data_IF_340045255332
#
_entry.id   IF_340045255332
#
_cell.length_a   1.000
_cell.length_b   1.000
_cell.length_c   1.000
_cell.angle_alpha   90.00
_cell.angle_beta   90.00
_cell.angle_gamma   90.00
#
_symmetry.space_group_name_H-M   'P 1'
#
loop_
_entity.id
_entity.type
_entity.pdbx_description
1 polymer ?
#
# COMPACT_ATOMS: atom_id res chain seq x y z
N UNK A 1 -7.56 6.77 9.42
CA UNK A 1 -7.29 4.87 9.60
C UNK A 1 -8.00 5.09 11.10
N UNK A 2 -9.48 5.44 11.25
CA UNK A 2 -9.76 5.26 12.43
C UNK A 2 -10.81 3.81 13.36
N UNK A 3 -10.96 3.15 12.40
CA UNK A 3 -11.46 1.72 12.38
C UNK A 3 -9.84 0.62 12.68
N UNK A 4 -8.92 1.22 12.86
CA UNK A 4 -7.88 0.11 13.47
C UNK A 4 -7.64 -0.29 14.85
N UNK A 5 -8.24 0.56 15.57
CA UNK A 5 -7.97 0.60 16.91
C UNK A 5 -6.65 0.17 17.47
N UNK A 6 -5.74 1.51 16.76
CA UNK A 6 -3.84 0.91 16.95
C UNK A 6 -4.59 2.29 18.04
N UNK A 7 -4.38 1.56 19.30
CA UNK A 7 -4.30 1.96 20.90
C UNK A 7 -2.73 1.66 21.59
N UNK A 8 -2.25 2.17 23.01
CA UNK A 8 -1.43 2.14 23.35
C UNK A 8 -1.58 0.81 24.65
N UNK A 9 -0.32 0.18 24.71
CA UNK A 9 -0.84 -0.71 25.58
C UNK A 9 0.17 -0.52 27.46
N UNK A 10 0.29 -0.77 28.07
CA UNK A 10 0.75 -0.85 29.06
C UNK A 10 0.78 -2.06 29.91
N UNK A 11 2.11 -2.44 30.25
CA UNK A 11 2.67 -4.01 30.82
C UNK A 11 3.32 -3.35 32.53
N UNK A 12 2.90 -3.67 33.34
CA UNK A 12 3.32 -3.55 34.63
C UNK A 12 3.94 -5.22 35.23
N UNK A 13 5.03 -5.01 35.37
CA UNK A 13 5.74 -6.04 36.28
C UNK A 13 5.33 -7.47 35.22
N UNK A 14 5.50 -7.34 34.26
CA UNK A 14 4.87 -8.55 33.51
C UNK A 14 6.21 -9.63 32.96
N UNK A 15 6.12 -10.59 33.79
CA UNK A 15 7.56 -11.43 33.23
C UNK A 15 6.87 -12.23 31.79
N UNK A 16 8.22 -12.04 30.86
CA UNK A 16 8.34 -12.84 29.57
C UNK A 16 9.36 -14.21 29.46
N UNK A 17 8.99 -15.32 29.41
CA UNK A 17 9.58 -16.62 29.43
C UNK A 17 10.79 -16.63 28.38
N UNK A 18 12.27 -16.82 28.58
CA UNK A 18 13.14 -16.57 27.11
C UNK A 18 12.49 -17.31 26.41
N UNK A 19 11.70 -18.29 25.73
CA UNK A 19 11.30 -18.98 24.60
C UNK A 19 10.07 -18.31 23.83
N UNK A 20 9.54 -16.80 24.47
CA UNK A 20 8.72 -16.07 23.60
C UNK A 20 9.53 -15.08 23.23
N UNK A 21 10.85 -15.07 23.42
CA UNK A 21 11.75 -14.01 23.21
C UNK A 21 12.45 -14.13 21.62
N UNK A 22 12.55 -13.36 21.01
CA UNK A 22 13.59 -13.34 19.54
C UNK A 22 14.65 -12.04 19.60
N UNK A 23 15.51 -12.34 19.25
CA UNK A 23 16.41 -11.26 19.01
C UNK A 23 16.54 -10.49 17.52
N UNK A 24 16.22 -9.09 17.93
CA UNK A 24 15.78 -8.24 16.86
C UNK A 24 16.59 -8.50 15.26
N UNK A 25 18.29 -8.58 16.16
CA UNK A 25 18.65 -8.82 14.48
C UNK A 25 19.27 -10.39 15.03
N UNK A 26 20.24 -11.13 13.74
CA UNK A 26 20.43 -12.19 13.90
C UNK A 26 19.74 -13.46 14.36
N UNK A 27 18.29 -13.59 14.70
CA UNK A 27 17.11 -14.60 14.97
C UNK A 27 17.49 -15.07 13.71
N UNK A 28 17.91 -16.61 14.04
CA UNK A 28 17.62 -17.91 12.99
C UNK A 28 16.15 -17.93 12.92
N UNK A 29 15.72 -18.46 11.57
CA UNK A 29 14.17 -19.09 11.38
C UNK A 29 14.41 -20.33 11.96
N UNK A 30 13.52 -20.60 12.68
CA UNK A 30 13.21 -22.47 13.28
C UNK A 30 12.57 -23.02 12.73
N UNK A 31 11.89 -22.40 11.51
CA UNK A 31 11.20 -23.61 10.16
C UNK A 31 11.93 -23.29 9.22
N UNK A 32 11.56 -24.32 8.07
CA UNK A 32 11.96 -24.61 7.12
C UNK A 32 11.21 -23.85 5.63
N UNK A 33 9.74 -23.18 6.17
CA UNK A 33 8.80 -22.79 5.46
C UNK A 33 9.28 -21.29 5.10
N UNK A 34 9.36 -21.38 3.54
CA UNK A 34 9.90 -20.09 3.04
C UNK A 34 9.31 -18.80 3.18
N UNK A 35 7.93 -19.30 3.68
CA UNK A 35 7.47 -17.98 4.51
C UNK A 35 7.97 -16.96 5.67
N UNK A 36 8.34 -18.12 6.54
CA UNK A 36 9.33 -17.51 7.58
C UNK A 36 10.96 -17.33 7.12
N UNK A 37 11.41 -17.26 6.08
CA UNK A 37 12.65 -17.04 5.23
C UNK A 37 13.09 -15.79 4.68
N UNK A 38 11.55 -14.62 4.82
CA UNK A 38 11.25 -13.13 4.22
C UNK A 38 12.26 -12.63 5.33
N UNK A 39 12.76 -11.58 4.66
CA UNK A 39 12.99 -10.69 5.33
C UNK A 39 12.02 -10.18 6.38
N UNK A 40 11.75 -10.36 7.47
CA UNK A 40 10.91 -9.50 8.54
C UNK A 40 10.25 -7.76 8.13
N UNK A 41 11.47 -6.94 8.21
CA UNK A 41 11.08 -5.48 7.91
C UNK A 41 10.56 -5.14 6.58
N UNK A 42 10.82 -6.06 5.43
CA UNK A 42 11.11 -5.93 4.27
C UNK A 42 9.78 -6.42 3.80
N UNK A 43 9.02 -6.83 4.30
CA UNK A 43 7.62 -7.97 3.90
C UNK A 43 6.58 -6.61 5.20
N UNK A 44 7.25 -6.77 5.98
CA UNK A 44 6.09 -5.86 7.06
C UNK A 44 5.97 -4.42 6.28
N UNK A 45 6.77 -4.04 5.49
CA UNK A 45 6.90 -2.59 4.88
C UNK A 45 6.59 -2.93 3.57
N UNK A 46 6.29 -4.01 2.88
CA UNK A 46 5.43 -4.20 1.62
C UNK A 46 3.55 -4.63 2.24
N UNK A 47 3.45 -5.17 3.63
CA UNK A 47 2.02 -5.23 3.35
C UNK A 47 1.45 -3.48 3.94
N UNK A 48 2.25 -3.04 4.86
CA UNK A 48 2.07 -1.77 4.87
C UNK A 48 1.65 -0.60 3.62
N UNK A 49 2.39 -0.89 2.82
CA UNK A 49 2.49 -0.38 1.21
C UNK A 49 1.23 -0.82 0.64
N UNK A 50 0.66 -2.16 0.69
CA UNK A 50 -0.27 -3.30 -0.29
C UNK A 50 -1.98 -2.57 0.56
N UNK A 51 -1.80 -1.80 1.42
CA UNK A 51 -2.62 -1.10 2.25
C UNK A 51 -3.13 -0.02 1.86
N UNK A 52 -2.13 0.59 1.44
CA UNK A 52 -2.13 1.96 0.88
C UNK A 52 -2.43 2.22 -0.14
N UNK A 53 -1.47 1.01 -1.06
CA UNK A 53 -2.45 0.75 -2.83
C UNK A 53 -3.83 0.93 -2.93
N UNK A 54 -4.47 -0.42 -2.09
CA UNK A 54 -5.68 -0.68 -1.62
C UNK A 54 -6.52 0.39 -1.55
N UNK A 55 -6.49 1.34 -0.87
CA UNK A 55 -7.05 2.45 -0.36
C UNK A 55 -7.44 3.38 -1.60
N UNK A 56 -5.52 3.71 -2.58
CA UNK A 56 -5.96 4.78 -3.49
C UNK A 56 -6.60 4.10 -4.54
N UNK A 57 -6.54 2.67 -4.87
CA UNK A 57 -7.41 1.67 -5.98
C UNK A 57 -8.84 2.30 -5.51
N UNK A 58 -9.23 2.43 -4.21
CA UNK A 58 -10.55 2.04 -3.86
C UNK A 58 -10.75 4.15 -4.10
N UNK A 59 -10.56 4.92 -4.02
CA UNK A 59 -10.06 6.24 -4.11
C UNK A 59 -10.53 6.85 -5.51
N UNK A 60 -9.53 5.83 -6.81
CA UNK A 60 -9.68 6.18 -7.92
C UNK A 60 -11.12 5.61 -8.22
N UNK A 61 -11.66 4.21 -8.12
CA UNK A 61 -12.71 3.89 -8.86
C UNK A 61 -13.95 4.34 -8.40
N UNK A 62 -13.86 4.59 -6.67
CA UNK A 62 -14.86 6.11 -6.54
C UNK A 62 -15.00 7.37 -7.43
N UNK A 63 -14.34 7.72 -7.73
CA UNK A 63 -13.88 8.90 -8.53
C UNK A 63 -14.15 8.63 -10.02
N UNK A 64 -14.14 7.38 -10.31
CA UNK A 64 -14.47 7.27 -11.87
C UNK A 64 -16.61 6.68 -11.97
N UNK A 65 -16.78 6.23 -10.90
CA UNK A 65 -18.12 6.17 -10.77
C UNK A 65 -18.84 7.50 -10.45
N UNK A 66 -18.35 8.22 -9.72
CA UNK A 66 -18.83 9.85 -9.56
C UNK A 66 -18.70 10.62 -10.87
N UNK A 67 -17.25 10.35 -11.63
CA UNK A 67 -17.50 11.16 -12.87
C UNK A 67 -18.36 11.24 -13.75
N UNK A 68 -18.72 9.42 -14.01
CA UNK A 68 -19.81 9.37 -14.66
C UNK A 68 -21.74 9.94 -13.96
N UNK A 69 -21.50 10.09 -12.83
CA UNK A 69 -23.14 10.57 -12.63
C UNK A 69 -23.09 12.10 -12.23
N UNK A 70 -21.79 12.76 -11.91
CA UNK A 70 -22.02 13.79 -11.56
C UNK A 70 -21.94 15.14 -12.99
N UNK A 71 -22.49 16.34 -13.09
CA UNK A 71 -21.92 17.14 -13.88
C UNK A 71 -21.54 18.43 -12.59
N UNK A 72 -21.02 18.91 -12.87
CA UNK A 72 -20.17 20.33 -11.67
C UNK A 72 -21.30 21.30 -11.86
N UNK A 73 -21.65 21.86 -11.05
CA UNK A 73 -22.85 23.09 -10.65
C UNK A 73 -23.05 24.26 -11.93
N UNK A 74 -22.31 24.04 -12.45
CA UNK A 74 -22.62 24.97 -13.56
C UNK A 74 -22.05 24.79 -14.79
N UNK A 75 -22.48 23.54 -14.58
CA UNK A 75 -21.97 22.43 -16.67
C UNK A 75 -23.19 21.50 -16.30
N UNK A 76 -23.95 21.19 -17.91
CA UNK A 76 -24.59 20.06 -17.86
C UNK A 76 -23.39 19.27 -18.46
N UNK A 77 -22.40 18.86 -18.80
CA UNK A 77 -21.52 17.72 -19.14
C UNK A 77 -21.64 17.57 -17.68
N UNK A 78 -21.19 16.19 -18.20
CA UNK A 78 -20.31 15.17 -16.97
C UNK A 78 -18.96 15.45 -17.41
N UNK A 79 -18.54 15.01 -15.43
CA UNK A 79 -17.66 15.03 -15.31
C UNK A 79 -16.38 13.92 -16.22
N UNK A 80 -16.83 12.82 -16.61
CA UNK A 80 -16.68 11.67 -17.05
C UNK A 80 -16.65 12.23 -19.12
N UNK A 81 -16.99 13.63 -19.18
CA UNK A 81 -17.19 13.76 -20.74
C UNK A 81 -15.78 14.75 -21.01
N UNK A 82 -15.31 15.21 -19.98
CA UNK A 82 -14.19 16.66 -19.73
C UNK A 82 -12.67 15.65 -20.02
N UNK A 83 -11.91 16.12 -20.85
CA UNK A 83 -10.93 15.33 -21.51
C UNK A 83 -9.52 15.99 -19.79
N UNK A 84 -9.35 17.09 -19.47
CA UNK A 84 -8.66 17.27 -18.58
C UNK A 84 -9.15 16.21 -17.57
N UNK A 85 -10.30 15.57 -17.01
CA UNK A 85 -10.94 14.68 -16.24
C UNK A 85 -10.35 13.74 -16.63
N UNK A 86 -10.69 13.03 -17.69
CA UNK A 86 -10.09 11.59 -18.06
C UNK A 86 -8.39 11.51 -18.58
N UNK A 87 -7.81 12.64 -18.45
CA UNK A 87 -6.07 12.77 -18.40
C UNK A 87 -5.70 12.29 -17.15
N UNK A 88 -6.26 12.88 -16.04
CA UNK A 88 -6.22 12.89 -14.58
C UNK A 88 -6.49 11.13 -14.02
N UNK A 89 -7.42 10.86 -14.19
CA UNK A 89 -7.69 9.62 -13.98
C UNK A 89 -6.78 8.19 -14.55
N UNK A 90 -6.97 8.78 -16.25
CA UNK A 90 -5.78 7.87 -16.84
C UNK A 90 -4.70 7.77 -16.25
N UNK A 91 -4.09 9.12 -15.91
CA UNK A 91 -2.90 9.03 -15.53
C UNK A 91 -2.85 8.23 -13.71
N UNK A 92 -3.29 8.78 -13.47
CA UNK A 92 -3.40 7.84 -11.67
C UNK A 92 -3.35 6.44 -11.95
N UNK A 93 -4.35 5.69 -12.64
CA UNK A 93 -4.31 4.24 -12.67
C UNK A 93 -2.98 3.76 -13.24
N UNK A 94 -2.33 4.45 -14.23
CA UNK A 94 -1.43 4.01 -14.84
C UNK A 94 -0.23 4.01 -13.63
N UNK A 95 -0.06 5.19 -12.88
CA UNK A 95 0.52 5.21 -11.80
C UNK A 95 0.88 4.32 -10.73
N UNK A 96 -0.54 3.91 -10.22
CA UNK A 96 -1.06 2.50 -9.39
C UNK A 96 -0.33 1.37 -10.10
N UNK A 97 -0.87 0.81 -11.05
CA UNK A 97 -0.21 -0.22 -11.75
C UNK A 97 1.22 0.11 -11.87
N UNK A 98 2.16 0.59 -12.35
CA UNK A 98 3.07 1.04 -12.36
C UNK A 98 3.98 0.63 -11.02
N UNK A 99 3.57 1.24 -9.63
CA UNK A 99 4.03 1.13 -8.31
C UNK A 99 3.68 -0.20 -7.94
N UNK A 100 2.32 -0.50 -7.89
CA UNK A 100 1.58 -1.92 -7.29
C UNK A 100 2.66 -2.95 -8.41
N UNK A 101 2.42 -3.40 -9.28
CA UNK A 101 3.30 -3.93 -9.76
C UNK A 101 4.77 -4.29 -9.69
N UNK A 102 5.61 -3.20 -9.38
CA UNK A 102 6.80 -3.16 -8.48
C UNK A 102 6.80 -3.64 -7.36
N UNK A 103 6.28 -3.41 -6.43
CA UNK A 103 5.97 -3.76 -5.03
C UNK A 103 5.61 -5.56 -5.22
N UNK A 104 5.04 -6.14 -5.94
CA UNK A 104 4.47 -7.16 -6.16
C UNK A 104 5.85 -8.29 -6.58
N UNK A 105 6.37 -7.71 -7.92
CA UNK A 105 7.39 -7.91 -8.23
C UNK A 105 8.90 -8.50 -7.37
N UNK A 106 8.80 -7.26 -6.64
CA UNK A 106 10.29 -7.28 -5.68
C UNK A 106 9.89 -8.19 -4.37
N UNK A 107 8.73 -8.68 -4.10
CA UNK A 107 8.42 -9.41 -2.83
C UNK A 107 8.44 -11.02 -3.68
N UNK A 108 8.23 -11.01 -4.85
CA UNK A 108 7.88 -12.13 -5.49
C UNK A 108 9.06 -12.44 -5.69
N UNK A 109 10.18 -11.82 -6.31
CA UNK A 109 11.89 -12.46 -6.55
C UNK A 109 12.03 -12.57 -5.46
N UNK A 110 12.06 -11.65 -4.00
CA UNK A 110 12.45 -12.65 -2.91
C UNK A 110 11.84 -13.41 -2.34
N UNK A 111 11.13 -14.17 -2.61
CA UNK A 111 9.83 -15.36 -2.19
C UNK A 111 10.86 -16.52 -3.34
N UNK A 112 10.89 -16.48 -4.73
CA UNK A 112 11.79 -16.93 -5.56
C UNK A 112 13.49 -17.75 -4.83
N UNK A 113 14.08 -16.39 -4.23
CA UNK A 113 15.04 -16.41 -4.41
C UNK A 113 14.83 -18.01 -2.53
N UNK A 114 14.22 -17.49 -1.58
CA UNK A 114 14.28 -18.42 -0.54
C UNK A 114 13.82 -19.87 -0.76
N UNK A 115 12.41 -19.92 -2.20
CA UNK A 115 12.18 -21.10 -2.45
C UNK A 115 13.63 -22.00 -3.06
N UNK A 116 14.47 -21.45 -3.81
CA UNK A 116 16.00 -21.86 -3.83
C UNK A 116 16.86 -22.13 -2.66
N UNK A 117 16.59 -21.87 -1.29
CA UNK A 117 17.07 -22.32 -0.27
C UNK A 117 18.21 -21.05 0.03
N UNK A 118 18.15 -20.31 -0.90
CA UNK A 118 19.30 -19.20 -0.43
C UNK A 118 18.59 -17.79 0.29
N UNK A 119 19.62 -17.39 0.83
CA UNK A 119 19.65 -15.76 1.69
C UNK A 119 18.69 -14.44 0.86
N UNK A 120 17.56 -13.79 1.20
CA UNK A 120 17.57 -12.86 -0.02
C UNK A 120 18.73 -12.00 0.69
N UNK A 121 19.32 -11.38 -0.85
CA UNK A 121 20.55 -10.64 -0.67
C UNK A 121 20.34 -8.93 0.13
N UNK A 122 21.06 -8.63 0.43
CA UNK A 122 21.06 -6.89 0.76
C UNK A 122 20.08 -6.18 -0.93
N UNK A 123 20.17 -6.53 -2.00
CA UNK A 123 19.86 -5.63 -3.00
C UNK A 123 18.45 -5.54 -3.23
N UNK A 124 18.09 -6.79 -3.04
CA UNK A 124 16.52 -7.07 -2.41
C UNK A 124 15.72 -6.77 -1.84
N UNK A 125 16.68 -6.52 -0.64
CA UNK A 125 15.56 -5.97 0.51
C UNK A 125 15.40 -4.51 0.30
N UNK A 126 16.48 -4.04 -0.15
CA UNK A 126 16.39 -1.88 -0.46
C UNK A 126 15.03 -2.09 -1.42
N UNK A 127 15.30 -2.95 -2.90
CA UNK A 127 14.17 -2.71 -4.00
C UNK A 127 12.69 -2.86 -3.04
N UNK A 128 12.70 -4.31 -2.01
CA UNK A 128 11.89 -4.31 -1.48
C UNK A 128 10.87 -3.10 -0.73
N UNK A 129 11.98 -2.35 0.01
CA UNK A 129 11.66 -1.03 0.75
C UNK A 129 11.46 0.19 0.08
N UNK A 130 12.72 0.40 -1.37
CA UNK A 130 11.95 1.31 -2.15
C UNK A 130 10.83 1.24 -2.72
N UNK A 131 10.71 0.35 -3.15
CA UNK A 131 9.00 -0.26 -3.92
C UNK A 131 7.81 0.49 -2.67
N UNK A 132 7.83 -0.02 -1.37
CA UNK A 132 6.92 0.32 -0.73
C UNK A 132 6.78 1.54 -0.40
N UNK A 133 8.41 2.01 -0.33
CA UNK A 133 8.20 3.57 -0.48
C UNK A 133 7.21 4.50 -1.14
N UNK A 134 7.43 4.12 -2.64
CA UNK A 134 7.14 4.62 -3.49
C UNK A 134 5.44 4.61 -3.65
N UNK A 135 5.32 3.09 -3.31
CA UNK A 135 3.80 3.36 -3.32
C UNK A 135 2.86 3.32 -2.58
N UNK A 136 3.68 3.73 -1.19
CA UNK A 136 2.51 4.37 0.11
C UNK A 136 2.92 6.60 -0.83
N UNK A 137 4.03 6.43 -1.63
CA UNK A 137 3.69 8.28 -1.84
C UNK A 137 2.77 8.52 -2.84
N UNK A 138 2.78 7.70 -3.88
CA UNK A 138 1.79 7.52 -4.69
C UNK A 138 0.64 7.45 -4.52
N UNK A 139 0.38 6.53 -3.76
CA UNK A 139 -0.94 6.31 -3.07
C UNK A 139 -1.89 7.71 -2.71
N UNK A 140 -0.61 8.20 -1.50
CA UNK A 140 -1.33 9.80 -0.86
C UNK A 140 -1.67 10.28 -1.82
N UNK A 141 -0.28 10.56 -3.08
CA UNK A 141 -0.77 11.91 -3.71
C UNK A 141 -1.90 11.44 -4.33
N UNK A 142 -2.21 9.87 -5.04
CA UNK A 142 -3.09 9.94 -6.01
C UNK A 142 -4.97 9.63 -5.21
N UNK A 143 -4.70 9.76 -3.85
CA UNK A 143 -5.76 9.99 -3.01
C UNK A 143 -5.98 11.65 -2.84
N UNK A 144 -5.33 12.08 -3.40
CA UNK A 144 -5.11 13.60 -2.77
C UNK A 144 -6.15 14.51 -4.03
N UNK A 145 -5.11 13.47 -5.26
CA UNK A 145 -5.72 13.97 -6.53
C UNK A 145 -7.25 13.91 -6.72
N UNK A 146 -7.80 12.43 -6.43
CA UNK A 146 -8.75 12.12 -6.52
C UNK A 146 -9.79 12.70 -5.94
N UNK A 147 -9.62 13.22 -4.48
CA UNK A 147 -10.41 14.14 -3.28
C UNK A 147 -10.71 15.25 -4.43
N UNK A 148 -9.56 16.20 -4.61
CA UNK A 148 -9.76 17.23 -5.38
C UNK A 148 -10.63 17.06 -6.37
N UNK A 149 -10.69 16.06 -7.43
CA UNK A 149 -11.40 15.91 -8.51
C UNK A 149 -12.84 15.53 -8.31
N UNK A 150 -13.34 14.93 -7.08
CA UNK A 150 -14.55 14.51 -6.92
C UNK A 150 -15.33 15.91 -6.26
N UNK A 151 -14.42 17.26 -5.70
CA UNK A 151 -14.99 18.39 -5.24
C UNK A 151 -15.87 18.64 -3.66
N UNK A 152 -16.67 19.11 -3.88
CA UNK A 152 -17.15 19.52 -2.48
C UNK A 152 -18.18 18.55 -1.88
N UNK A 153 -18.59 17.75 -3.15
CA UNK A 153 -19.09 16.36 -2.52
C UNK A 153 -18.88 15.28 -1.76
N UNK A 154 -17.11 15.39 -1.99
CA UNK A 154 -16.73 14.44 -1.29
C UNK A 154 -16.33 14.84 0.06
N UNK A 155 -16.98 15.81 0.82
CA UNK A 155 -16.58 16.03 2.43
C UNK A 155 -17.49 15.87 3.20
N UNK A 156 -18.34 15.02 2.44
CA UNK A 156 -19.69 14.87 3.22
C UNK A 156 -19.82 13.09 3.35
N UNK A 157 -20.04 12.75 4.83
CA UNK A 157 -20.02 11.41 5.29
C UNK A 157 -21.37 10.52 4.58
N UNK A 158 -21.49 9.63 3.98
CA UNK A 158 -22.82 8.78 3.33
C UNK A 158 -23.18 7.82 4.59
#
# INVERSE_FOLDING_TARGET
>A
MRGTGSVDFEMNDVFVPPERMIPQLGAMPKSSDSRVLLPNFSILGAGVAAIALGIAERAWSETVHLANERAPQFSQRLLAEQSSVQSVIARARARLDACGGELFRSVEAAHHIVEQGEKVPLAARVRIRGAAALVVEESAAIGSEMFRLSGGAAVYDT
#
